data_IF_487394623686
#
_entry.id   IF_487394623686
#
_cell.length_a   1.000
_cell.length_b   1.000
_cell.length_c   1.000
_cell.angle_alpha   90.00
_cell.angle_beta   90.00
_cell.angle_gamma   90.00
#
_symmetry.space_group_name_H-M   'P 1'
#
loop_
_entity.id
_entity.type
_entity.pdbx_description
1 polymer ?
#
# COMPACT_ATOMS: atom_id res chain seq x y z
N UNK A 1 17.95 12.29 6.34
CA UNK A 1 17.64 11.88 5.57
C UNK A 1 17.29 10.26 5.71
N UNK A 2 17.69 9.96 7.37
CA UNK A 2 17.83 8.69 7.77
C UNK A 2 16.90 7.82 8.03
N UNK A 3 15.67 8.44 8.24
CA UNK A 3 14.19 7.29 8.87
C UNK A 3 13.74 6.91 7.88
N UNK A 4 14.07 7.06 5.70
CA UNK A 4 13.26 6.35 4.87
C UNK A 4 13.71 5.08 5.05
N UNK A 5 15.18 4.84 5.24
CA UNK A 5 16.02 3.61 5.15
C UNK A 5 15.43 2.40 6.12
N UNK A 6 15.77 3.03 7.14
CA UNK A 6 15.13 2.09 8.17
C UNK A 6 13.89 1.40 8.09
N UNK A 7 12.99 2.05 7.49
CA UNK A 7 11.29 1.71 7.10
C UNK A 7 11.48 0.43 6.54
N UNK A 8 12.24 1.05 5.73
CA UNK A 8 12.45 0.04 4.53
C UNK A 8 12.92 -1.34 4.80
N UNK A 9 13.85 -1.44 5.50
CA UNK A 9 14.81 -2.78 6.06
C UNK A 9 13.82 -3.42 7.15
N UNK A 10 13.48 -2.58 8.41
CA UNK A 10 12.25 -2.86 9.05
C UNK A 10 10.83 -3.95 8.38
N UNK A 11 10.49 -3.01 7.07
CA UNK A 11 9.95 -3.56 6.08
C UNK A 11 10.22 -5.30 5.26
N UNK A 12 11.24 -5.46 4.68
CA UNK A 12 11.89 -6.36 4.46
C UNK A 12 12.03 -7.52 5.17
N UNK A 13 12.35 -7.18 6.71
CA UNK A 13 12.72 -7.93 7.51
C UNK A 13 11.40 -8.51 8.23
N UNK A 14 10.23 -8.08 8.56
CA UNK A 14 8.95 -8.33 8.17
C UNK A 14 8.59 -9.55 7.40
N UNK A 15 8.20 -8.26 6.27
CA UNK A 15 8.00 -9.46 5.27
C UNK A 15 9.22 -11.16 4.96
N UNK A 16 10.56 -11.10 5.52
CA UNK A 16 11.11 -12.35 5.27
C UNK A 16 11.08 -12.79 6.40
N UNK A 17 10.74 -12.62 7.41
CA UNK A 17 10.11 -12.83 8.54
C UNK A 17 8.43 -13.99 7.98
N UNK A 18 8.12 -13.48 7.78
CA UNK A 18 6.80 -14.15 7.10
C UNK A 18 6.61 -14.84 6.68
N UNK A 19 7.67 -14.91 5.65
CA UNK A 19 8.02 -16.21 4.53
C UNK A 19 8.92 -17.22 5.28
N UNK A 20 9.87 -17.07 6.03
CA UNK A 20 10.38 -17.99 6.91
C UNK A 20 9.66 -18.66 7.77
N UNK A 21 8.34 -18.09 8.73
CA UNK A 21 7.26 -18.65 9.15
C UNK A 21 6.16 -19.97 8.24
N UNK A 22 6.12 -18.99 7.70
CA UNK A 22 5.28 -19.85 6.38
C UNK A 22 6.07 -21.68 5.90
N UNK A 23 7.00 -21.35 5.65
CA UNK A 23 7.90 -22.14 5.18
C UNK A 23 8.45 -23.22 5.82
N UNK A 24 8.80 -22.65 7.19
CA UNK A 24 8.99 -23.50 8.38
C UNK A 24 7.48 -24.54 8.79
N UNK A 25 6.64 -24.00 8.77
CA UNK A 25 5.27 -24.37 9.20
C UNK A 25 4.58 -25.63 7.61
N UNK A 26 5.07 -25.13 6.45
CA UNK A 26 4.48 -26.41 5.63
C UNK A 26 6.10 -27.49 5.76
N UNK A 27 7.17 -26.80 5.77
CA UNK A 27 8.10 -28.27 6.07
C UNK A 27 8.25 -28.76 7.23
N UNK A 28 7.34 -28.72 7.87
CA UNK A 28 6.98 -29.82 9.42
C UNK A 28 6.02 -30.79 8.85
N UNK A 29 5.02 -30.55 7.42
CA UNK A 29 4.28 -31.38 7.28
C UNK A 29 4.78 -32.75 6.80
N UNK A 30 5.76 -32.50 6.05
CA UNK A 30 7.15 -33.67 5.19
C UNK A 30 7.32 -34.66 6.32
N UNK A 31 7.84 -34.48 7.48
CA UNK A 31 8.76 -35.89 8.40
C UNK A 31 7.39 -35.90 9.09
N UNK A 32 6.13 -35.77 9.46
CA UNK A 32 4.93 -35.80 10.10
C UNK A 32 3.92 -37.19 9.30
N UNK A 33 4.47 -36.58 7.95
CA UNK A 33 3.94 -37.98 6.96
C UNK A 33 4.86 -38.82 6.81
N UNK A 34 6.60 -39.09 6.96
CA UNK A 34 7.94 -39.77 6.62
C UNK A 34 7.86 -40.72 7.28
N UNK A 35 7.63 -40.02 8.57
CA UNK A 35 7.95 -40.98 10.24
C UNK A 35 6.70 -41.06 11.46
N UNK A 36 5.99 -41.67 10.92
CA UNK A 36 4.65 -41.97 11.64
C UNK A 36 5.13 -42.32 13.19
N UNK A 37 6.19 -43.00 12.81
CA UNK A 37 6.34 -44.62 14.24
C UNK A 37 6.74 -43.84 15.60
N UNK A 38 7.69 -42.99 15.08
CA UNK A 38 7.98 -42.44 16.54
C UNK A 38 7.47 -40.78 17.31
N UNK A 39 7.06 -41.01 18.74
CA UNK A 39 6.23 -40.20 19.04
C UNK A 39 6.68 -38.80 19.69
N UNK A 40 8.55 -38.74 19.59
CA UNK A 40 9.48 -38.11 20.09
C UNK A 40 9.11 -36.82 18.90
N UNK A 41 9.35 -37.46 18.12
CA UNK A 41 9.56 -36.63 16.78
C UNK A 41 8.17 -36.11 16.26
N UNK A 42 7.21 -36.99 16.51
CA UNK A 42 6.37 -35.69 16.51
C UNK A 42 5.74 -34.87 17.12
N UNK A 43 6.10 -34.59 18.40
CA UNK A 43 6.04 -33.87 19.23
C UNK A 43 7.12 -32.92 19.60
N UNK A 44 8.18 -33.10 18.84
CA UNK A 44 9.38 -31.83 18.69
C UNK A 44 8.30 -31.08 17.34
N UNK A 45 8.40 -31.95 16.44
CA UNK A 45 7.70 -30.63 14.83
C UNK A 45 6.72 -30.28 15.33
N UNK A 46 5.43 -30.90 16.04
CA UNK A 46 4.86 -29.85 16.23
C UNK A 46 5.00 -28.69 17.40
N UNK A 47 5.88 -29.14 17.65
CA UNK A 47 6.21 -27.73 19.33
C UNK A 47 6.61 -26.79 17.60
N UNK A 48 7.41 -27.14 16.81
CA UNK A 48 8.00 -26.23 15.83
C UNK A 48 7.04 -25.55 15.28
N UNK A 49 5.98 -26.34 14.63
CA UNK A 49 5.12 -25.62 14.38
C UNK A 49 4.24 -24.18 14.33
N UNK A 50 3.92 -25.43 16.27
CA UNK A 50 3.30 -24.10 17.25
C UNK A 50 4.85 -22.67 17.35
N UNK A 51 5.49 -23.00 17.53
CA UNK A 51 6.96 -21.93 17.23
C UNK A 51 6.53 -20.77 15.92
N UNK A 52 6.45 -21.55 14.62
CA UNK A 52 5.89 -20.76 13.55
C UNK A 52 5.23 -19.74 13.16
N UNK A 53 3.90 -20.19 14.07
CA UNK A 53 3.13 -19.56 14.37
C UNK A 53 3.19 -18.24 15.09
N UNK A 54 3.93 -18.48 16.20
CA UNK A 54 4.11 -17.58 17.32
C UNK A 54 4.99 -16.49 16.43
N UNK A 55 5.63 -16.95 15.80
CA UNK A 55 6.66 -15.57 14.83
C UNK A 55 6.05 -14.94 13.56
N UNK A 56 5.23 -15.82 13.47
CA UNK A 56 4.05 -14.73 12.28
C UNK A 56 3.42 -14.01 12.69
N UNK A 57 3.27 -13.83 13.95
CA UNK A 57 2.76 -12.35 14.45
C UNK A 57 3.64 -10.83 14.47
N UNK A 58 4.98 -11.50 14.79
CA UNK A 58 5.34 -9.71 14.60
C UNK A 58 5.68 -9.64 13.49
N UNK A 59 5.73 -10.46 12.77
CA UNK A 59 6.20 -10.38 11.58
C UNK A 59 5.25 -9.71 10.66
N UNK A 60 3.90 -10.26 10.91
CA UNK A 60 2.13 -9.79 10.06
C UNK A 60 2.48 -8.11 10.78
N UNK A 61 2.66 -7.99 12.12
CA UNK A 61 2.46 -6.61 12.39
C UNK A 61 3.13 -5.67 12.30
N UNK A 62 4.77 -5.84 11.97
CA UNK A 62 5.37 -4.93 11.44
C UNK A 62 5.31 -4.83 10.43
N UNK A 63 5.16 -5.97 9.14
CA UNK A 63 4.89 -5.58 7.46
C UNK A 63 3.79 -4.93 7.28
N UNK A 64 2.86 -5.09 8.15
CA UNK A 64 1.31 -4.42 8.30
C UNK A 64 1.57 -3.05 8.70
N UNK A 65 2.45 -2.58 9.72
CA UNK A 65 2.14 -1.53 10.06
C UNK A 65 2.63 -0.55 9.51
N UNK A 66 3.97 -1.04 8.44
CA UNK A 66 4.64 -0.01 7.61
C UNK A 66 4.11 -0.25 6.17
N UNK A 67 3.25 -1.20 5.80
CA UNK A 67 2.43 -1.16 4.71
C UNK A 67 1.42 -0.66 4.98
N UNK A 68 0.79 -0.43 5.52
CA UNK A 68 -0.13 0.59 5.73
C UNK A 68 0.28 2.17 5.54
N UNK A 69 1.49 2.75 6.18
CA UNK A 69 2.15 3.27 6.03
C UNK A 69 2.11 4.03 4.69
N UNK A 70 2.87 3.20 3.79
CA UNK A 70 3.46 3.44 2.44
C UNK A 70 2.02 3.38 1.70
N UNK A 71 1.43 2.61 1.89
CA UNK A 71 -0.21 2.41 1.23
C UNK A 71 -0.88 3.68 1.31
N UNK A 72 -1.57 4.26 2.74
CA UNK A 72 -1.59 5.77 2.95
C UNK A 72 -1.40 7.05 2.24
N UNK A 73 0.28 7.12 2.43
CA UNK A 73 1.18 7.73 1.65
C UNK A 73 0.74 8.39 0.38
N UNK A 74 0.69 7.01 -0.23
CA UNK A 74 0.96 6.98 -1.41
C UNK A 74 -0.77 7.49 -2.52
N UNK A 75 -1.63 6.57 -1.34
CA UNK A 75 -2.73 6.89 -1.63
C UNK A 75 -3.27 8.89 -1.29
N UNK A 76 -2.92 9.39 -0.11
CA UNK A 76 -2.81 11.08 -0.14
C UNK A 76 -2.14 11.35 -1.28
N UNK A 77 -0.66 11.24 -1.61
CA UNK A 77 -0.40 11.21 -2.79
C UNK A 77 -1.12 11.60 -4.55
N UNK A 78 -1.47 10.35 -4.06
CA UNK A 78 -2.35 10.55 -5.76
C UNK A 78 -3.32 11.01 -5.57
N UNK A 79 -4.38 11.16 -4.55
CA UNK A 79 -5.81 11.61 -3.89
C UNK A 79 -4.86 13.24 -4.07
N UNK A 80 -4.13 14.06 -3.71
CA UNK A 80 -3.40 15.10 -4.30
C UNK A 80 -3.26 16.13 -5.34
N UNK A 81 -2.81 14.95 -5.99
CA UNK A 81 -2.45 14.80 -7.37
C UNK A 81 -3.83 15.22 -8.64
N UNK A 82 -4.79 13.90 -8.18
CA UNK A 82 -5.75 13.76 -8.68
C UNK A 82 -7.07 15.22 -9.04
N UNK A 83 -6.83 15.32 -7.21
CA UNK A 83 -7.83 16.91 -7.17
C UNK A 83 -6.57 18.02 -7.92
N UNK A 84 -6.04 18.44 -7.27
CA UNK A 84 -4.80 19.37 -8.12
C UNK A 84 -5.30 19.59 -9.71
N UNK A 85 -4.83 18.36 -10.42
CA UNK A 85 -5.57 18.36 -11.89
C UNK A 85 -6.95 18.05 -12.15
N UNK A 86 -7.97 18.50 -11.64
CA UNK A 86 -9.57 18.35 -11.80
C UNK A 86 -10.01 19.57 -11.37
N UNK A 87 -9.19 20.63 -9.95
CA UNK A 87 -9.16 21.91 -9.84
C UNK A 87 -8.69 23.20 -11.33
N UNK A 88 -7.59 22.71 -11.90
CA UNK A 88 -7.05 23.35 -12.95
C UNK A 88 -7.99 23.26 -13.91
N UNK A 89 -8.10 21.85 -14.16
CA UNK A 89 -9.55 21.76 -15.02
C UNK A 89 -10.89 22.37 -15.52
N UNK A 90 -11.13 22.08 -13.98
CA UNK A 90 -12.31 23.36 -13.55
C UNK A 90 -12.72 24.85 -13.87
N UNK A 91 -11.21 25.19 -13.32
CA UNK A 91 -10.47 26.68 -13.39
C UNK A 91 -10.37 27.36 -14.95
N UNK A 92 -9.57 26.02 -15.99
CA UNK A 92 -9.60 26.52 -17.42
C UNK A 92 -11.22 26.19 -18.30
N UNK A 93 -11.98 24.94 -17.66
CA UNK A 93 -13.12 25.30 -17.79
C UNK A 93 -14.06 26.13 -17.54
N UNK A 94 -13.95 27.07 -16.43
CA UNK A 94 -14.63 28.50 -16.05
C UNK A 94 -14.41 29.37 -16.87
N UNK A 95 -13.15 29.75 -17.00
CA UNK A 95 -12.48 30.59 -17.85
C UNK A 95 -13.06 30.97 -18.96
N UNK A 96 -12.75 29.65 -20.06
CA UNK A 96 -13.51 29.51 -21.14
C UNK A 96 -14.80 29.74 -21.38
N UNK A 97 -16.05 29.48 -20.41
CA UNK A 97 -17.07 29.39 -20.30
C UNK A 97 -17.44 31.49 -20.38
N UNK A 98 -16.49 31.85 -19.16
CA UNK A 98 -16.62 33.11 -18.70
C UNK A 98 -16.48 34.21 -20.04
N UNK A 99 -15.02 33.53 -20.87
CA UNK A 99 -14.69 34.42 -22.14
C UNK A 99 -15.71 34.39 -23.24
N UNK A 100 -16.43 33.06 -23.45
CA UNK A 100 -17.72 33.04 -24.09
C UNK A 100 -18.71 33.64 -24.25
N UNK A 101 -19.34 33.96 -22.60
CA UNK A 101 -20.31 34.99 -21.99
C UNK A 101 -19.95 36.36 -22.61
N UNK A 102 -18.63 36.25 -22.37
CA UNK A 102 -18.19 37.97 -22.40
C UNK A 102 -18.46 38.33 -24.14
N UNK A 103 -17.95 37.32 -25.27
CA UNK A 103 -17.52 37.92 -26.41
C UNK A 103 -18.82 38.59 -27.26
N UNK A 104 -19.92 38.07 -26.71
CA UNK A 104 -21.03 38.45 -27.74
C UNK A 104 -21.44 40.47 -26.92
N UNK A 105 -21.30 40.28 -25.64
CA UNK A 105 -21.31 41.66 -25.46
C UNK A 105 -20.41 42.46 -25.80
N UNK A 106 -18.99 42.33 -26.00
CA UNK A 106 -18.42 42.51 -26.76
C UNK A 106 -18.76 43.40 -28.37
N UNK A 107 -19.20 42.20 -28.72
CA UNK A 107 -19.99 42.61 -30.47
C UNK A 107 -20.81 43.69 -30.31
N UNK A 108 -21.72 43.53 -29.21
CA UNK A 108 -22.90 44.33 -29.30
C UNK A 108 -22.43 45.85 -29.22
N UNK A 109 -21.93 46.21 -28.29
CA UNK A 109 -21.54 47.51 -28.16
C UNK A 109 -20.72 48.44 -28.93
N UNK A 110 -19.79 47.71 -30.19
CA UNK A 110 -18.94 47.81 -31.28
C UNK A 110 -19.90 48.30 -32.30
N UNK A 111 -21.38 47.73 -32.35
CA UNK A 111 -21.97 47.75 -33.45
C UNK A 111 -23.04 49.00 -33.07
N UNK A 112 -23.28 49.63 -31.73
CA UNK A 112 -23.82 51.11 -31.60
C UNK A 112 -22.86 52.29 -31.49
N UNK A 113 -21.56 52.22 -32.01
CA UNK A 113 -20.82 53.52 -32.24
C UNK A 113 -20.75 53.50 -33.65
N UNK A 114 -21.37 52.81 -34.51
CA UNK A 114 -21.81 53.32 -36.20
C UNK A 114 -22.94 53.39 -35.65
#
# INVERSE_FOLDING_TARGET
METKQEVTKNFVLGIVLIVVSLVLGKLVFVPIILFPGSEAWRIAMITVYVFSWIMLIPGVYLAGLEGYRLVTHKYKEYHRRTIHKVKEHSKRAARKTVDVLKRPVRRRKKKKQI
#
